data_IF_619972830473
#
_entry.id   IF_619972830473
#
_cell.length_a   1.000
_cell.length_b   1.000
_cell.length_c   1.000
_cell.angle_alpha   90.00
_cell.angle_beta   90.00
_cell.angle_gamma   90.00
#
_symmetry.space_group_name_H-M   'P 1'
#
loop_
_entity.id
_entity.type
_entity.pdbx_description
1 polymer ?
#
# COMPACT_ATOMS: atom_id res chain seq x y z
N UNK A 1 -15.60 9.57 56.80
CA UNK A 1 -14.26 10.18 55.32
C UNK A 1 -15.29 11.50 55.02
N UNK A 2 -14.07 13.05 55.51
CA UNK A 2 -14.71 14.10 55.00
C UNK A 2 -14.89 14.48 53.68
N UNK A 3 -15.96 15.13 53.23
CA UNK A 3 -16.38 15.11 51.73
C UNK A 3 -14.83 15.37 51.25
N UNK A 4 -13.79 16.06 51.75
CA UNK A 4 -12.47 16.46 50.83
C UNK A 4 -11.81 14.98 51.09
N UNK A 5 -11.88 14.54 51.57
CA UNK A 5 -10.84 12.99 51.77
C UNK A 5 -11.59 11.91 50.76
N UNK A 6 -12.68 12.34 50.34
CA UNK A 6 -13.30 11.37 48.98
C UNK A 6 -13.04 11.91 47.91
N UNK A 7 -13.15 12.87 47.84
CA UNK A 7 -12.58 13.75 46.87
C UNK A 7 -10.63 13.67 46.12
N UNK A 8 -10.41 13.84 47.51
CA UNK A 8 -8.73 13.42 47.37
C UNK A 8 -8.59 12.20 46.71
N UNK A 9 -9.16 11.25 47.58
CA UNK A 9 -8.86 9.84 46.98
C UNK A 9 -9.34 8.88 45.57
N UNK A 10 -10.25 9.79 45.06
CA UNK A 10 -10.80 9.34 43.85
C UNK A 10 -10.24 10.20 42.94
N UNK A 11 -9.86 11.43 43.25
CA UNK A 11 -8.36 12.16 42.13
C UNK A 11 -7.10 11.62 42.08
N UNK A 12 -6.65 10.79 43.31
CA UNK A 12 -5.69 10.31 43.34
C UNK A 12 -5.65 8.72 42.68
N UNK A 13 -6.91 8.26 42.60
CA UNK A 13 -7.10 7.00 41.97
C UNK A 13 -7.07 6.82 40.35
N UNK A 14 -8.02 7.87 39.77
CA UNK A 14 -7.74 8.33 38.77
C UNK A 14 -6.65 9.11 37.75
N UNK A 15 -5.58 9.67 38.50
CA UNK A 15 -4.30 10.17 38.42
C UNK A 15 -3.56 8.95 38.39
N UNK A 16 -3.53 8.02 39.31
CA UNK A 16 -2.89 6.60 39.32
C UNK A 16 -3.30 5.81 38.18
N UNK A 17 -4.59 5.95 38.07
CA UNK A 17 -5.08 4.47 36.97
C UNK A 17 -4.73 5.48 35.39
N UNK A 18 -4.97 6.73 35.41
CA UNK A 18 -4.74 7.57 34.01
C UNK A 18 -3.57 7.63 34.03
N UNK A 19 -2.43 7.44 34.64
CA UNK A 19 -0.67 6.99 34.43
C UNK A 19 -0.50 5.79 34.17
N UNK A 20 -1.13 4.82 34.47
CA UNK A 20 -1.00 3.42 34.52
C UNK A 20 -1.39 2.74 33.11
N UNK A 21 -2.83 3.60 32.99
CA UNK A 21 -3.42 3.50 31.15
C UNK A 21 -2.27 3.96 30.37
N UNK A 22 -2.30 5.28 30.89
CA UNK A 22 -1.36 6.13 29.85
C UNK A 22 0.27 4.95 29.23
N UNK A 23 1.07 4.31 30.15
CA UNK A 23 1.91 3.37 30.30
C UNK A 23 1.79 1.94 29.89
N UNK A 24 0.72 1.35 29.81
CA UNK A 24 -0.63 0.29 29.36
C UNK A 24 -0.60 0.77 27.92
N UNK A 25 -0.70 1.86 27.72
CA UNK A 25 -1.70 1.77 26.05
C UNK A 25 -0.36 1.83 25.28
N UNK A 26 0.97 2.28 25.68
CA UNK A 26 2.28 2.18 25.07
C UNK A 26 2.25 4.29 24.83
N UNK A 27 1.29 4.91 25.38
CA UNK A 27 1.15 6.34 25.08
C UNK A 27 1.92 7.08 25.68
N UNK A 28 3.15 5.96 26.71
CA UNK A 28 4.36 6.94 27.57
C UNK A 28 5.53 7.16 26.56
N UNK A 29 5.44 6.02 25.85
CA UNK A 29 6.87 5.78 24.97
C UNK A 29 7.02 6.83 23.61
N UNK A 30 5.24 7.19 23.20
CA UNK A 30 5.04 8.13 21.92
C UNK A 30 5.19 9.70 22.85
N UNK A 31 4.98 9.53 24.08
CA UNK A 31 4.85 10.80 24.73
C UNK A 31 6.41 11.59 25.32
N UNK A 32 6.94 10.72 25.64
CA UNK A 32 8.22 10.79 26.48
C UNK A 32 9.68 10.72 25.79
N UNK A 33 9.43 11.17 24.50
CA UNK A 33 10.56 11.15 23.39
C UNK A 33 10.62 12.26 22.62
N UNK A 34 8.81 12.68 22.13
CA UNK A 34 8.96 13.38 20.80
C UNK A 34 8.16 14.67 20.99
N UNK A 35 7.47 15.39 22.06
CA UNK A 35 6.67 16.27 23.14
C UNK A 35 5.49 16.53 21.52
N UNK A 36 5.16 16.26 20.59
CA UNK A 36 4.44 16.21 19.54
C UNK A 36 3.13 14.86 19.76
N UNK A 37 1.92 15.19 19.49
CA UNK A 37 0.86 14.31 19.11
C UNK A 37 1.01 13.61 18.02
N UNK A 38 2.08 12.66 17.82
CA UNK A 38 2.19 11.98 16.21
C UNK A 38 0.75 11.24 16.06
N UNK A 39 -0.46 11.22 15.63
CA UNK A 39 -1.57 10.83 15.05
C UNK A 39 -1.09 10.62 13.45
N UNK A 40 -0.15 10.91 12.78
CA UNK A 40 -0.04 10.40 11.27
C UNK A 40 0.17 9.07 11.29
N UNK A 41 0.82 8.08 11.89
CA UNK A 41 0.72 6.94 12.06
C UNK A 41 -0.45 6.14 12.25
N UNK A 42 -1.81 6.60 13.49
CA UNK A 42 -2.68 6.30 12.90
C UNK A 42 -3.49 5.67 11.64
N UNK A 43 -3.50 7.08 10.74
CA UNK A 43 -3.86 7.31 9.00
C UNK A 43 -3.54 5.80 8.53
N UNK A 44 -2.54 5.62 8.43
CA UNK A 44 -1.67 4.58 7.99
C UNK A 44 -2.09 2.68 8.76
N UNK A 45 -2.19 2.95 10.14
CA UNK A 45 -3.07 1.59 10.21
C UNK A 45 -4.03 1.33 10.14
N UNK A 46 -4.94 2.89 9.86
CA UNK A 46 -6.90 2.92 9.08
C UNK A 46 -6.44 2.15 7.70
N UNK A 47 -5.31 2.86 7.12
CA UNK A 47 -5.50 2.03 5.88
C UNK A 47 -4.99 1.08 5.36
N UNK A 48 -4.49 0.16 6.59
CA UNK A 48 -4.52 -0.93 6.51
C UNK A 48 -5.27 -2.01 7.30
N UNK A 49 -6.40 -1.31 7.87
CA UNK A 49 -7.68 -1.88 8.97
C UNK A 49 -8.71 -1.92 7.81
N UNK A 50 -8.92 -1.02 6.88
CA UNK A 50 -9.24 -0.95 5.72
C UNK A 50 -8.97 -1.73 4.52
N UNK A 51 -8.21 -2.17 4.27
CA UNK A 51 -7.19 -3.39 3.44
C UNK A 51 -7.95 -5.00 4.21
N UNK A 52 -7.52 -4.70 5.07
CA UNK A 52 -8.14 -6.12 5.98
C UNK A 52 -9.41 -6.32 6.09
N UNK A 53 -9.91 -5.29 6.27
CA UNK A 53 -11.76 -5.26 6.26
C UNK A 53 -12.13 -5.76 4.83
N UNK A 54 -11.55 -5.03 3.40
CA UNK A 54 -11.93 -5.32 2.43
C UNK A 54 -11.54 -6.84 2.08
N UNK A 55 -10.18 -7.48 2.71
CA UNK A 55 -9.95 -9.01 2.39
C UNK A 55 -11.02 -9.37 2.83
N UNK A 56 -12.11 -9.31 4.17
CA UNK A 56 -12.57 -10.70 5.23
C UNK A 56 -14.20 -9.99 4.09
N UNK A 57 -14.30 -8.69 3.75
CA UNK A 57 -15.93 -8.97 3.43
C UNK A 57 -15.97 -9.55 1.63
N UNK A 58 -14.78 -8.58 1.06
CA UNK A 58 -14.41 -8.55 -0.77
C UNK A 58 -13.40 -9.50 -0.83
N UNK A 59 -13.13 -10.60 -0.72
CA UNK A 59 -11.81 -11.58 -1.50
C UNK A 59 -11.16 -11.18 -2.62
N UNK A 60 -12.93 -10.92 -3.77
CA UNK A 60 -12.80 -10.79 -5.06
C UNK A 60 -12.29 -9.26 -5.34
N UNK A 61 -12.28 -8.44 -4.59
CA UNK A 61 -11.66 -7.27 -4.95
C UNK A 61 -10.59 -7.19 -4.24
N UNK A 62 -10.08 -8.02 -3.20
CA UNK A 62 -8.43 -7.89 -3.05
C UNK A 62 -7.76 -8.64 -3.80
N UNK A 63 -8.13 -9.63 -4.59
CA UNK A 63 -7.48 -10.43 -5.47
C UNK A 63 -7.29 -9.37 -7.04
N UNK A 64 -8.33 -8.81 -7.09
CA UNK A 64 -8.49 -8.04 -8.13
C UNK A 64 -7.61 -6.75 -8.43
N UNK A 65 -7.38 -6.14 -7.45
CA UNK A 65 -6.04 -5.43 -6.94
C UNK A 65 -4.92 -5.24 -6.76
N UNK A 66 -4.13 -7.11 -5.87
CA UNK A 66 -3.43 -7.14 -5.51
C UNK A 66 -2.23 -7.28 -7.24
N UNK A 67 -3.25 -7.58 -8.21
CA UNK A 67 -2.84 -7.66 -9.56
C UNK A 67 -1.75 -6.41 -10.11
N UNK A 68 -2.42 -5.31 -10.49
CA UNK A 68 -2.29 -4.13 -10.58
C UNK A 68 -0.94 -3.23 -9.62
N UNK A 69 -1.47 -3.87 -8.55
CA UNK A 69 -0.47 -3.24 -6.93
C UNK A 69 0.88 -4.09 -7.11
N UNK A 70 0.91 -5.12 -7.35
CA UNK A 70 2.08 -6.12 -7.57
C UNK A 70 3.01 -5.43 -9.33
N UNK A 71 2.30 -5.63 -9.78
CA UNK A 71 2.89 -4.53 -11.65
C UNK A 71 3.14 -3.54 -11.19
N UNK A 72 2.71 -2.80 -10.65
CA UNK A 72 3.02 -1.52 -10.14
C UNK A 72 4.35 -1.41 -9.60
N UNK A 73 4.49 -1.99 -8.30
CA UNK A 73 4.96 -1.72 -6.93
C UNK A 73 6.54 -3.19 -7.88
N UNK A 74 6.39 -3.92 -8.82
CA UNK A 74 7.35 -4.27 -9.44
C UNK A 74 7.82 -3.13 -10.17
N UNK A 75 7.29 -2.47 -11.09
CA UNK A 75 8.36 -1.33 -12.25
C UNK A 75 8.63 -0.43 -10.92
N UNK A 76 8.07 -0.05 -9.80
CA UNK A 76 9.04 0.38 -8.45
C UNK A 76 10.26 0.37 -8.12
N UNK A 77 10.19 -0.83 -7.66
CA UNK A 77 11.31 -1.79 -6.96
C UNK A 77 12.24 -1.61 -7.82
N UNK A 78 12.23 -1.49 -9.42
CA UNK A 78 13.22 -1.18 -10.00
C UNK A 78 14.05 -0.14 -10.01
N UNK A 79 13.70 1.12 -9.73
CA UNK A 79 13.84 2.83 -9.21
C UNK A 79 15.47 2.24 -9.08
N UNK A 80 16.25 1.91 -8.43
CA UNK A 80 18.12 1.27 -7.96
C UNK A 80 18.53 0.82 -9.33
N UNK A 81 18.16 0.11 -10.34
CA UNK A 81 18.33 -0.21 -10.79
C UNK A 81 18.85 0.57 -11.82
N UNK A 82 17.35 1.07 -12.16
CA UNK A 82 17.74 2.11 -13.31
C UNK A 82 18.36 3.68 -12.93
N UNK A 83 18.51 3.70 -11.52
CA UNK A 83 19.50 4.92 -11.53
C UNK A 83 20.80 4.19 -11.71
N UNK A 84 21.62 3.24 -11.94
CA UNK A 84 22.10 2.61 -11.97
C UNK A 84 23.10 2.12 -13.41
N UNK A 85 21.45 2.23 -14.15
CA UNK A 85 21.89 1.91 -15.92
C UNK A 85 22.30 3.07 -16.53
N UNK A 86 21.48 4.86 -15.86
CA UNK A 86 21.12 5.39 -16.40
C UNK A 86 22.38 6.51 -15.90
N UNK A 87 23.17 6.12 -14.73
CA UNK A 87 24.29 6.93 -14.49
C UNK A 87 25.12 7.15 -15.54
N UNK A 88 25.52 8.49 -15.55
CA UNK A 88 26.74 8.85 -16.68
C UNK A 88 26.57 8.76 -17.89
N UNK A 89 25.44 8.86 -18.16
CA UNK A 89 25.40 8.34 -19.57
C UNK A 89 24.17 9.52 -20.77
N UNK A 90 23.68 10.10 -19.72
CA UNK A 90 22.82 11.32 -20.25
C UNK A 90 23.63 12.82 -20.20
N UNK A 91 23.23 13.15 -21.18
CA UNK A 91 23.84 14.78 -21.81
C UNK A 91 22.99 15.73 -20.63
N UNK A 92 23.58 16.93 -20.10
CA UNK A 92 22.90 17.78 -18.74
C UNK A 92 21.35 18.26 -19.39
N UNK A 93 21.38 18.35 -20.77
CA UNK A 93 19.96 18.81 -21.36
C UNK A 93 19.04 18.16 -21.43
N UNK A 94 19.03 16.82 -21.97
CA UNK A 94 18.08 15.85 -21.87
C UNK A 94 18.31 15.38 -20.43
N UNK A 95 19.50 14.98 -19.35
CA UNK A 95 18.70 14.92 -17.76
C UNK A 95 17.80 15.66 -17.16
N UNK A 96 17.49 16.93 -17.64
CA UNK A 96 16.74 17.74 -17.09
C UNK A 96 15.37 17.45 -17.30
N UNK A 97 15.04 17.21 -18.65
CA UNK A 97 13.66 16.82 -19.12
C UNK A 97 12.82 15.85 -19.47
N UNK A 98 14.08 14.71 -20.02
CA UNK A 98 13.71 13.25 -20.27
C UNK A 98 12.67 12.76 -18.61
N UNK A 99 13.18 12.94 -17.44
CA UNK A 99 12.62 12.23 -16.12
C UNK A 99 10.92 13.12 -16.49
N UNK A 100 10.66 14.42 -16.81
CA UNK A 100 9.63 14.73 -16.64
C UNK A 100 8.18 13.90 -17.64
N UNK A 101 9.09 14.04 -19.03
CA UNK A 101 8.29 13.27 -19.94
C UNK A 101 7.85 11.79 -20.25
N UNK A 102 8.87 10.98 -19.22
CA UNK A 102 8.81 9.77 -18.87
C UNK A 102 7.72 9.54 -17.32
N UNK A 103 7.69 10.76 -16.57
CA UNK A 103 6.58 10.57 -15.86
C UNK A 103 5.43 10.54 -16.20
N UNK A 104 4.96 11.43 -17.41
CA UNK A 104 3.69 12.42 -17.71
C UNK A 104 3.75 11.39 -19.17
N UNK A 105 4.29 10.16 -19.50
CA UNK A 105 4.26 9.08 -20.90
C UNK A 105 3.95 7.61 -19.88
N UNK A 106 4.68 7.49 -18.78
CA UNK A 106 4.67 6.10 -17.72
C UNK A 106 2.93 6.45 -17.05
N UNK A 107 3.14 7.88 -16.65
CA UNK A 107 1.48 8.13 -15.74
C UNK A 107 0.39 7.52 -16.58
N UNK A 108 0.48 8.46 -17.76
CA UNK A 108 -0.70 8.21 -18.84
C UNK A 108 -1.14 6.95 -19.35
N UNK A 109 0.02 6.23 -19.61
CA UNK A 109 0.06 4.40 -19.58
C UNK A 109 -0.63 3.79 -18.61
N UNK A 110 0.10 4.14 -17.52
CA UNK A 110 -0.55 3.69 -16.21
C UNK A 110 -2.19 3.83 -16.01
N UNK A 111 -2.51 4.89 -15.63
CA UNK A 111 -3.77 5.80 -15.62
C UNK A 111 -4.89 4.57 -16.95
N UNK A 112 -4.32 4.50 -18.08
CA UNK A 112 -5.32 4.03 -18.81
C UNK A 112 -5.04 2.67 -18.71
N UNK A 113 -3.93 1.85 -18.63
CA UNK A 113 -3.88 0.23 -18.23
C UNK A 113 -4.72 -0.03 -16.79
N UNK A 114 -4.60 0.69 -15.52
CA UNK A 114 -5.25 0.68 -14.46
C UNK A 114 -7.00 1.10 -14.45
N UNK A 115 -7.71 1.83 -15.33
CA UNK A 115 -8.71 2.20 -15.87
C UNK A 115 -9.34 1.27 -16.41
N UNK A 116 -9.00 0.20 -17.32
CA UNK A 116 -9.16 -0.52 -18.39
C UNK A 116 -9.10 -1.81 -17.34
N UNK A 117 -8.34 -2.28 -16.29
CA UNK A 117 -8.50 -3.46 -15.17
C UNK A 117 -9.53 -3.48 -14.42
N UNK A 118 -10.46 -4.79 -14.69
CA UNK A 118 -11.40 -4.53 -14.51
C UNK A 118 -11.66 -5.16 -12.60
N UNK A 119 -11.98 -3.70 -12.06
CA UNK A 119 -11.78 -4.34 -10.57
C UNK A 119 -13.37 -4.21 -9.79
N UNK A 120 -13.86 -5.52 -9.62
CA UNK A 120 -15.15 -5.51 -9.17
C UNK A 120 -15.39 -4.33 -7.61
N UNK A 121 -15.81 -2.92 -7.59
CA UNK A 121 -15.51 -2.20 -6.93
C UNK A 121 -17.25 -2.07 -6.69
N UNK A 122 -17.63 -1.72 -5.08
CA UNK A 122 -18.84 -1.62 -4.43
C UNK A 122 -19.59 -0.30 -5.73
N UNK A 123 -20.85 -1.02 -5.67
CA UNK A 123 -21.77 0.16 -6.99
C UNK A 123 -22.90 0.93 -5.49
N UNK A 124 -22.23 1.92 -6.07
CA UNK A 124 -22.96 3.44 -4.89
C UNK A 124 -24.55 3.81 -5.14
N UNK A 125 -24.99 3.06 -6.49
CA UNK A 125 -26.20 3.21 -7.20
C UNK A 125 -27.05 1.63 -6.33
N UNK A 126 -26.46 1.01 -6.06
CA UNK A 126 -27.56 -0.05 -5.82
C UNK A 126 -27.33 -0.26 -4.16
N UNK A 127 -27.95 -0.02 -3.02
CA UNK A 127 -28.15 -0.34 -1.97
C UNK A 127 -27.68 -1.53 -1.23
N UNK A 128 -28.22 -2.58 -2.10
CA UNK A 128 -28.01 -4.36 -1.68
C UNK A 128 -26.32 -4.38 -1.58
N UNK A 129 -25.72 -3.58 -2.67
CA UNK A 129 -24.04 -3.58 -2.38
C UNK A 129 -23.39 -2.97 -2.13
N UNK A 130 -24.17 -2.46 -0.85
CA UNK A 130 -23.73 -1.27 0.06
C UNK A 130 -22.22 -2.11 0.94
N UNK A 131 -21.23 -0.98 1.30
CA UNK A 131 -20.32 -2.07 2.20
C UNK A 131 -21.01 -1.96 3.66
N UNK A 132 -22.05 -1.75 4.07
CA UNK A 132 -22.95 -2.27 5.30
C UNK A 132 -23.63 -3.30 5.05
N UNK A 133 -24.07 -3.41 4.23
CA UNK A 133 -25.37 -4.59 4.06
C UNK A 133 -23.90 -5.76 3.69
N UNK A 134 -23.23 -6.01 3.01
CA UNK A 134 -22.00 -6.96 3.23
C UNK A 134 -21.01 -7.18 4.47
N UNK A 135 -20.91 -5.81 5.08
CA UNK A 135 -20.34 -6.67 6.56
C UNK A 135 -21.47 -7.04 7.06
N UNK A 136 -22.49 -6.67 7.45
CA UNK A 136 -24.03 -7.64 7.87
C UNK A 136 -23.71 -9.00 7.59
N UNK A 137 -23.90 -8.92 5.43
CA UNK A 137 -23.91 -10.40 5.37
C UNK A 137 -22.50 -11.55 6.24
N UNK A 138 -21.43 -10.68 5.98
CA UNK A 138 -20.37 -11.11 6.54
C UNK A 138 -20.62 -12.10 8.12
N UNK A 139 -21.09 -10.92 8.53
CA UNK A 139 -21.45 -11.36 10.32
C UNK A 139 -22.79 -12.35 10.67
N UNK A 140 -22.96 -12.59 9.99
CA UNK A 140 -24.46 -13.15 9.40
C UNK A 140 -24.08 -14.66 8.50
N UNK A 141 -22.56 -14.54 8.03
CA UNK A 141 -22.24 -15.95 7.53
C UNK A 141 -23.44 -16.34 5.92
N UNK A 142 -23.93 -15.51 5.58
CA UNK A 142 -24.61 -15.08 4.40
C UNK A 142 -24.16 -14.29 3.39
N UNK A 143 -22.77 -14.10 3.10
CA UNK A 143 -21.68 -13.51 2.14
C UNK A 143 -22.08 -14.37 1.02
N UNK A 144 -22.80 -13.51 0.11
CA UNK A 144 -22.48 -13.83 -1.97
C UNK A 144 -22.18 -13.11 -2.36
N UNK A 145 -20.87 -13.21 -2.78
CA UNK A 145 -19.97 -12.49 -3.99
C UNK A 145 -20.89 -11.89 -5.13
N UNK A 146 -20.65 -10.69 -5.88
CA UNK A 146 -21.12 -10.46 -6.72
C UNK A 146 -20.25 -11.10 -8.16
N UNK A 147 -21.34 -11.28 -9.37
CA UNK A 147 -20.30 -11.88 -10.36
C UNK A 147 -19.41 -11.33 -10.69
N UNK A 148 -18.30 -11.88 -11.14
CA UNK A 148 -17.14 -10.93 -11.56
C UNK A 148 -17.11 -9.89 -13.10
N UNK A 149 -16.32 -9.11 -12.67
CA UNK A 149 -15.96 -8.17 -13.94
C UNK A 149 -15.53 -8.56 -14.86
N UNK A 150 -15.93 -8.78 -16.30
CA UNK A 150 -15.21 -9.15 -17.21
C UNK A 150 -14.03 -8.45 -17.60
N UNK A 151 -13.33 -8.28 -18.23
CA UNK A 151 -12.31 -7.33 -19.35
C UNK A 151 -13.05 -7.24 -20.66
N UNK A 152 -13.24 -5.60 -20.81
CA UNK A 152 -13.94 -5.46 -22.39
C UNK A 152 -12.85 -5.20 -23.06
N UNK A 153 -11.63 -5.15 -23.06
CA UNK A 153 -10.19 -5.00 -23.63
C UNK A 153 -9.19 -6.41 -23.81
N UNK A 154 -8.38 -6.37 -24.70
CA UNK A 154 -7.44 -7.42 -24.32
C UNK A 154 -6.61 -7.51 -23.16
N UNK A 155 -6.62 -8.68 -22.27
CA UNK A 155 -6.49 -9.14 -21.14
C UNK A 155 -4.65 -8.76 -21.14
N UNK A 156 -4.41 -9.00 -22.03
CA UNK A 156 -2.57 -9.10 -22.06
C UNK A 156 -2.25 -7.67 -22.26
N UNK A 157 -3.06 -6.84 -23.31
CA UNK A 157 -2.78 -5.44 -23.87
C UNK A 157 -2.60 -4.58 -22.11
N UNK A 158 -3.83 -5.03 -21.31
CA UNK A 158 -4.16 -4.71 -20.04
C UNK A 158 -2.73 -4.45 -19.07
N UNK A 159 -2.56 -5.75 -19.48
CA UNK A 159 -0.98 -5.97 -18.49
C UNK A 159 0.04 -5.33 -18.68
N UNK A 160 0.42 -5.78 -20.02
CA UNK A 160 1.51 -5.00 -20.43
C UNK A 160 1.71 -3.26 -21.00
N UNK A 161 0.20 -2.65 -20.50
CA UNK A 161 0.50 -1.16 -20.39
C UNK A 161 0.92 -1.08 -18.55
N UNK A 162 0.10 -1.90 -17.80
CA UNK A 162 0.91 -1.66 -16.51
C UNK A 162 1.71 -1.62 -16.48
N UNK A 163 2.18 -3.05 -16.89
CA UNK A 163 3.90 -3.06 -16.61
C UNK A 163 4.99 -2.08 -17.57
N UNK A 164 4.47 -1.75 -18.29
CA UNK A 164 5.28 -0.66 -19.65
C UNK A 164 5.09 0.55 -19.08
N UNK A 165 4.13 1.07 -18.23
CA UNK A 165 3.84 2.23 -17.56
C UNK A 165 4.62 2.29 -16.63
N UNK A 166 4.96 0.90 -15.40
CA UNK A 166 5.52 0.91 -14.45
C UNK A 166 7.04 0.90 -14.46
N UNK A 167 7.22 0.49 -15.22
CA UNK A 167 8.99 0.37 -15.83
C UNK A 167 9.24 1.63 -16.20
N UNK A 168 8.36 2.30 -16.81
CA UNK A 168 8.96 3.47 -17.73
C UNK A 168 8.91 4.94 -16.46
N UNK A 169 7.69 4.63 -15.79
CA UNK A 169 7.63 5.45 -14.03
C UNK A 169 8.79 5.20 -13.39
N UNK A 170 9.04 4.14 -13.08
CA UNK A 170 9.97 3.73 -12.34
C UNK A 170 11.60 4.42 -12.75
N UNK A 171 11.63 4.18 -14.03
CA UNK A 171 13.14 4.92 -14.98
C UNK A 171 12.60 6.11 -14.77
N UNK A 172 11.57 6.69 -14.95
CA UNK A 172 11.39 8.15 -14.94
C UNK A 172 11.86 9.06 -13.28
N UNK A 173 11.69 8.25 -12.09
CA UNK A 173 12.28 8.27 -10.88
C UNK A 173 13.49 8.36 -10.91
N UNK A 174 14.07 7.41 -11.32
CA UNK A 174 15.15 6.68 -11.57
C UNK A 174 16.39 8.15 -12.20
N UNK A 175 15.57 8.56 -13.20
CA UNK A 175 16.24 9.77 -13.97
C UNK A 175 16.02 11.56 -13.07
N UNK A 176 15.78 11.29 -11.87
CA UNK A 176 15.99 12.53 -10.95
C UNK A 176 17.05 12.47 -9.78
N UNK A 177 16.99 11.22 -9.50
CA UNK A 177 17.80 10.74 -8.73
C UNK A 177 19.48 10.68 -9.50
N UNK A 178 19.99 10.97 -10.81
CA UNK A 178 20.63 11.06 -11.65
C UNK A 178 21.30 12.27 -11.69
N UNK A 179 20.50 13.55 -12.03
CA UNK A 179 20.12 14.42 -11.97
C UNK A 179 21.44 15.40 -11.32
N UNK A 180 22.40 16.70 -11.96
CA UNK A 180 23.38 17.18 -11.12
C UNK A 180 22.35 17.67 -10.21
N UNK A 181 22.62 18.59 -9.02
CA UNK A 181 21.80 19.63 -8.08
C UNK A 181 22.12 20.76 -8.97
N UNK A 182 21.32 21.36 -8.88
CA UNK A 182 21.32 22.97 -9.13
C UNK A 182 21.13 23.35 -7.81
N UNK A 183 21.62 23.25 -7.11
CA UNK A 183 22.17 23.82 -5.61
C UNK A 183 22.91 22.57 -4.65
N UNK A 184 24.14 21.62 -4.54
CA UNK A 184 24.67 21.09 -3.68
C UNK A 184 24.55 20.10 -3.13
N UNK A 185 23.13 19.75 -3.27
CA UNK A 185 22.47 18.35 -2.52
C UNK A 185 21.80 17.17 -3.41
N UNK A 186 22.71 16.23 -3.91
CA UNK A 186 22.35 14.62 -4.48
C UNK A 186 21.17 14.07 -3.39
N UNK A 187 20.19 14.10 -4.04
CA UNK A 187 19.11 13.27 -2.85
C UNK A 187 19.47 11.94 -3.13
N UNK A 188 19.89 11.10 -3.70
CA UNK A 188 20.47 9.65 -3.48
C UNK A 188 21.57 9.77 -4.21
N UNK A 189 22.07 9.32 -3.22
CA UNK A 189 24.01 9.09 -3.51
C UNK A 189 24.18 8.00 -4.64
N UNK A 190 24.81 8.18 -6.09
CA UNK A 190 25.47 7.20 -6.74
C UNK A 190 25.02 5.68 -6.62
N UNK A 191 24.23 4.81 -7.06
CA UNK A 191 24.41 3.53 -6.78
C UNK A 191 25.46 2.98 -7.63
N UNK A 192 26.74 2.72 -6.36
CA UNK A 192 28.09 2.49 -7.36
C UNK A 192 28.19 0.44 -7.56
N UNK A 193 26.94 -0.14 -6.68
CA UNK A 193 27.30 -1.84 -7.13
C UNK A 193 25.86 -1.71 -7.82
N UNK A 194 25.70 -3.23 -8.78
CA UNK A 194 24.80 -3.54 -9.04
C UNK A 194 23.22 -4.06 -7.86
N UNK A 195 22.16 -3.63 -8.20
CA UNK A 195 21.11 -3.74 -6.50
C UNK A 195 20.63 -4.80 -6.98
N UNK A 196 21.10 -6.05 -6.59
CA UNK A 196 20.43 -7.59 -6.64
C UNK A 196 19.46 -7.26 -5.79
N UNK A 197 19.28 -6.70 -4.52
CA UNK A 197 18.23 -6.98 -4.00
C UNK A 197 16.51 -6.42 -4.96
N UNK A 198 17.01 -4.92 -5.61
CA UNK A 198 15.74 -4.46 -6.08
C UNK A 198 15.50 -4.92 -7.43
N UNK A 199 16.54 -6.16 -8.22
CA UNK A 199 16.02 -7.12 -9.48
C UNK A 199 15.02 -8.15 -8.86
N UNK A 200 15.90 -8.79 -7.57
CA UNK A 200 14.79 -9.53 -6.88
C UNK A 200 13.61 -9.25 -6.39
N UNK A 201 13.20 -8.06 -5.24
CA UNK A 201 11.83 -7.97 -5.12
C UNK A 201 10.91 -7.43 -6.21
N UNK A 202 11.93 -6.84 -7.26
CA UNK A 202 10.55 -6.57 -8.52
C UNK A 202 10.15 -7.87 -9.05
N UNK A 203 11.45 -8.83 -9.31
CA UNK A 203 10.89 -10.19 -9.99
C UNK A 203 9.83 -10.92 -9.16
N UNK A 204 9.95 -11.13 -8.03
CA UNK A 204 9.05 -11.73 -6.79
C UNK A 204 7.74 -10.44 -7.17
N UNK A 205 7.52 -9.32 -7.20
CA UNK A 205 6.29 -8.55 -7.52
C UNK A 205 6.21 -8.86 -8.65
N UNK A 206 6.00 -9.01 -9.86
CA UNK A 206 6.34 -9.23 -10.69
C UNK A 206 5.37 -10.66 -11.24
N UNK A 207 5.95 -11.40 -10.84
CA UNK A 207 5.43 -12.70 -10.10
C UNK A 207 4.04 -13.08 -9.79
N UNK A 208 3.93 -12.83 -8.41
CA UNK A 208 3.08 -12.11 -7.40
C UNK A 208 2.08 -11.42 -8.05
N UNK A 209 2.32 -10.21 -9.15
CA UNK A 209 1.05 -9.76 -9.78
C UNK A 209 0.96 -10.47 -10.64
N UNK A 210 1.56 -11.17 -11.95
CA UNK A 210 0.68 -12.20 -12.62
C UNK A 210 0.78 -13.63 -11.97
N UNK A 211 0.91 -13.77 -11.05
CA UNK A 211 0.38 -15.45 -10.32
C UNK A 211 -1.20 -15.15 -9.93
N UNK A 212 -1.45 -13.67 -9.34
CA UNK A 212 -3.16 -13.14 -8.90
C UNK A 212 -3.61 -12.67 -10.05
N UNK A 213 -3.19 -12.51 -11.20
CA UNK A 213 -4.30 -12.56 -12.88
C UNK A 213 -4.58 -14.08 -13.23
N UNK A 214 -3.37 -15.04 -13.05
CA UNK A 214 -3.75 -16.28 -13.55
C UNK A 214 -4.28 -16.93 -12.95
N UNK A 215 -3.59 -17.36 -11.61
CA UNK A 215 -5.24 -18.09 -10.51
C UNK A 215 -5.72 -17.12 -9.79
N UNK A 216 -6.22 -16.30 -10.70
CA UNK A 216 -7.68 -15.51 -9.92
C UNK A 216 -8.59 -16.19 -9.57
N UNK A 217 -9.46 -16.62 -10.31
CA UNK A 217 -10.43 -17.49 -10.00
C UNK A 217 -10.29 -18.73 -8.81
N UNK A 218 -9.26 -19.27 -9.09
CA UNK A 218 -8.48 -20.44 -8.06
C UNK A 218 -8.60 -19.54 -6.46
N UNK A 219 -7.73 -18.54 -6.83
CA UNK A 219 -7.66 -17.68 -5.03
C UNK A 219 -8.35 -17.11 -4.85
N UNK A 220 -9.35 -16.29 -5.41
CA UNK A 220 -10.90 -16.02 -4.81
C UNK A 220 -11.47 -17.23 -4.08
N UNK A 221 -11.84 -18.25 -4.74
CA UNK A 221 -12.15 -19.68 -4.41
C UNK A 221 -11.79 -19.89 -3.56
N UNK A 222 -10.54 -20.35 -3.17
CA UNK A 222 -9.71 -20.10 -1.65
C UNK A 222 -9.86 -19.52 -0.66
N UNK A 223 -9.94 -18.23 -1.04
CA UNK A 223 -10.26 -17.29 0.19
C UNK A 223 -11.56 -17.29 0.86
N UNK A 224 -12.48 -17.66 -0.33
CA UNK A 224 -13.83 -17.88 -0.44
C UNK A 224 -14.71 -19.08 0.25
N UNK A 225 -13.70 -20.31 0.18
CA UNK A 225 -13.82 -21.73 0.85
C UNK A 225 -13.21 -21.67 2.45
N UNK A 226 -11.88 -20.94 3.01
CA UNK A 226 -11.56 -21.02 4.51
C UNK A 226 -12.32 -20.36 5.32
N UNK A 227 -12.51 -20.99 6.68
CA UNK A 227 -13.32 -20.84 7.24
C UNK A 227 -13.06 -19.17 8.01
N UNK A 228 -14.00 -18.77 8.66
CA UNK A 228 -14.25 -17.24 9.03
C UNK A 228 -13.01 -16.76 9.55
N UNK A 229 -12.66 -18.29 10.69
CA UNK A 229 -11.84 -17.72 11.83
C UNK A 229 -9.77 -17.12 10.79
N UNK A 230 -9.96 -18.34 9.94
CA UNK A 230 -8.60 -18.67 9.16
C UNK A 230 -8.88 -17.21 8.60
N UNK A 231 -10.00 -16.68 7.83
CA UNK A 231 -9.63 -15.83 6.93
C UNK A 231 -9.84 -14.02 7.60
N UNK A 232 -10.21 -14.28 8.58
CA UNK A 232 -10.18 -13.21 9.73
C UNK A 232 -8.12 -13.32 10.01
N UNK A 233 -8.28 -14.41 10.62
CA UNK A 233 -6.50 -13.83 10.71
C UNK A 233 -5.64 -13.64 9.20
N UNK A 234 -6.16 -14.23 8.31
CA UNK A 234 -5.50 -13.74 7.28
C UNK A 234 -5.33 -12.18 6.55
N UNK A 235 -6.76 -11.46 7.11
CA UNK A 235 -7.29 -10.02 6.92
C UNK A 235 -6.29 -9.57 7.91
N UNK A 236 -6.15 -9.80 9.41
CA UNK A 236 -5.52 -9.06 10.04
C UNK A 236 -3.79 -9.09 9.42
N UNK A 237 -3.16 -10.08 9.31
CA UNK A 237 -2.24 -10.27 8.46
C UNK A 237 -1.80 -9.43 7.55
N UNK A 238 -2.32 -9.42 6.77
CA UNK A 238 -2.28 -8.16 5.53
C UNK A 238 -3.24 -6.71 5.82
N UNK A 239 -3.28 -6.83 6.75
CA UNK A 239 -3.62 -5.43 7.29
C UNK A 239 -2.52 -4.82 8.07
N UNK A 240 -2.00 -5.80 9.16
CA UNK A 240 -0.50 -5.58 9.63
C UNK A 240 0.73 -5.45 8.40
N UNK A 241 0.64 -6.43 7.63
CA UNK A 241 1.47 -6.13 6.71
C UNK A 241 1.54 -4.82 5.72
N UNK A 242 0.61 -4.45 5.27
CA UNK A 242 0.27 -3.02 4.60
C UNK A 242 0.69 -2.12 5.40
N UNK A 243 0.08 -1.66 6.73
CA UNK A 243 0.65 -1.14 7.43
C UNK A 243 2.28 -0.24 8.00
N UNK A 244 2.55 -1.59 7.88
CA UNK A 244 3.80 -1.77 8.38
C UNK A 244 4.89 -1.51 7.15
N UNK A 245 4.34 -1.75 5.82
CA UNK A 245 4.90 -1.23 4.54
C UNK A 245 4.68 0.29 4.30
N UNK A 246 3.19 0.48 4.34
CA UNK A 246 3.94 1.97 3.88
C UNK A 246 4.51 2.80 5.00
N UNK A 247 4.13 2.44 6.16
CA UNK A 247 5.14 3.09 7.45
C UNK A 247 6.60 2.86 7.01
N UNK A 248 7.20 1.91 6.26
CA UNK A 248 8.42 1.67 6.07
C UNK A 248 8.63 2.51 4.73
N UNK A 249 7.82 2.34 4.02
CA UNK A 249 7.81 3.49 2.62
C UNK A 249 8.11 5.18 3.16
N UNK A 250 6.94 5.28 3.79
CA UNK A 250 7.64 6.89 4.18
C UNK A 250 8.63 7.22 5.66
N UNK A 251 8.88 6.39 6.06
CA UNK A 251 10.01 6.76 7.11
C UNK A 251 11.35 7.14 5.76
N UNK A 252 11.53 5.86 4.74
CA UNK A 252 12.32 5.79 4.44
C UNK A 252 12.49 7.31 2.85
N UNK A 253 11.79 7.20 2.43
CA UNK A 253 10.96 8.45 1.91
C UNK A 253 10.93 9.33 2.43
N UNK A 254 10.92 10.28 3.51
CA UNK A 254 10.53 11.48 4.04
C UNK A 254 11.51 11.85 5.28
N UNK A 255 11.76 10.62 5.88
CA UNK A 255 12.69 11.12 7.60
C UNK A 255 14.30 10.66 7.32
N UNK A 256 14.79 10.44 6.52
CA UNK A 256 16.01 9.98 6.16
C UNK A 256 16.60 11.37 5.18
#
# INVERSE_FOLDING_TARGET
MTTEDWVITLLRSLAVGSVTFLVASGFSLIFGLMDVLNLAHGTLFMIGAYVGWTVFVRPDTFVDISTPAGLVGGGLALIALWTYLLQGKLPANVARIWPWVGLAVGGLILVWGVRQYPITIWNPGVFAESPGTFALAASQGTLTLPEPKLFTANPYLVLLAIVAGSLIGGAALAGFAVRPPAGGGAVFSGVKRFPRGAVISAGVLFMFGLGTFFFHGALTNLLVSINNSWLFLLAVLVAVGVGFGLGAMMESALIR
#
